data_IF_493711454076
#
_entry.id   IF_493711454076
#
_cell.length_a   1.000
_cell.length_b   1.000
_cell.length_c   1.000
_cell.angle_alpha   90.00
_cell.angle_beta   90.00
_cell.angle_gamma   90.00
#
_symmetry.space_group_name_H-M   'P 1'
#
loop_
_entity.id
_entity.type
_entity.pdbx_description
1 polymer ?
#
# COMPACT_ATOMS: atom_id res chain seq x y z
N UNK A 1 -24.35 34.12 -33.94
CA UNK A 1 -24.21 32.90 -33.92
C UNK A 1 -22.43 32.48 -33.91
N UNK A 2 -22.03 32.23 -32.67
CA UNK A 2 -20.58 31.31 -32.81
C UNK A 2 -20.71 30.11 -32.19
N UNK A 3 -20.36 29.29 -33.29
CA UNK A 3 -19.89 27.83 -32.86
C UNK A 3 -18.72 27.70 -32.07
N UNK A 4 -19.21 27.12 -30.67
CA UNK A 4 -18.20 26.75 -29.93
C UNK A 4 -17.31 25.36 -30.26
N UNK A 5 -16.75 25.76 -30.69
CA UNK A 5 -15.29 24.89 -31.07
C UNK A 5 -14.74 24.12 -29.89
N UNK A 6 -15.82 23.43 -29.21
CA UNK A 6 -15.30 22.53 -27.92
C UNK A 6 -13.74 21.60 -28.35
N UNK A 7 -12.31 22.29 -28.29
CA UNK A 7 -11.54 21.60 -29.30
C UNK A 7 -11.35 20.35 -28.13
N UNK A 8 -11.16 19.02 -28.37
CA UNK A 8 -10.69 17.86 -27.82
C UNK A 8 -9.35 18.26 -27.24
N UNK A 9 -8.98 18.26 -26.16
CA UNK A 9 -7.89 18.45 -25.09
C UNK A 9 -7.82 17.41 -25.01
N UNK A 10 -6.57 16.56 -25.94
CA UNK A 10 -6.31 15.24 -25.40
C UNK A 10 -5.97 15.13 -24.29
N UNK A 11 -7.10 14.21 -23.29
CA UNK A 11 -7.09 14.08 -22.41
C UNK A 11 -5.74 13.09 -22.07
N UNK A 12 -4.02 13.75 -21.80
CA UNK A 12 -2.98 13.07 -20.81
C UNK A 12 -3.72 12.24 -19.74
N UNK A 13 -3.94 11.01 -20.68
CA UNK A 13 -4.22 9.93 -19.24
C UNK A 13 -2.50 9.55 -18.85
N UNK A 14 -2.33 10.79 -17.58
CA UNK A 14 -1.64 10.29 -16.69
C UNK A 14 -2.03 9.58 -15.81
N UNK A 15 -1.69 8.18 -16.43
CA UNK A 15 -2.07 6.60 -15.65
C UNK A 15 -1.53 6.44 -14.47
N UNK A 16 -2.20 6.43 -13.91
CA UNK A 16 -1.81 7.03 -12.09
C UNK A 16 -0.88 5.60 -11.68
N UNK A 17 0.33 5.65 -11.34
CA UNK A 17 1.54 4.80 -10.99
C UNK A 17 1.40 4.63 -8.83
N UNK A 18 0.55 3.53 -8.77
CA UNK A 18 1.08 3.18 -7.37
C UNK A 18 1.83 2.08 -6.83
N UNK A 19 2.74 2.82 -5.99
CA UNK A 19 3.26 2.00 -4.99
C UNK A 19 2.71 1.33 -3.78
N UNK A 20 2.70 0.21 -3.13
CA UNK A 20 2.61 -0.28 -2.19
C UNK A 20 3.13 -1.07 -1.96
N UNK A 21 3.07 -0.85 -0.07
CA UNK A 21 4.06 -1.75 0.96
C UNK A 21 3.74 -1.56 2.21
N UNK A 22 3.28 -2.45 2.84
CA UNK A 22 2.99 -2.57 4.30
C UNK A 22 3.96 -3.60 5.04
N UNK A 23 3.85 -3.22 6.26
CA UNK A 23 4.10 -3.87 7.60
C UNK A 23 6.08 -4.24 7.68
N UNK A 24 6.36 -2.66 7.29
CA UNK A 24 7.50 -2.01 7.60
C UNK A 24 8.30 -2.14 9.26
N UNK A 25 7.20 -2.34 10.16
CA UNK A 25 8.23 -2.95 11.31
C UNK A 25 9.21 -2.41 12.03
N UNK A 26 9.26 -0.56 11.40
CA UNK A 26 10.62 -0.01 11.83
C UNK A 26 11.84 -0.87 11.19
N UNK A 27 12.24 -1.67 10.81
CA UNK A 27 13.32 -1.83 9.55
C UNK A 27 13.85 -0.48 8.87
N UNK A 28 14.84 -0.21 9.57
CA UNK A 28 15.48 1.20 8.43
C UNK A 28 15.96 0.88 7.36
N UNK A 29 16.60 -0.80 7.67
CA UNK A 29 17.30 -1.11 6.89
C UNK A 29 16.39 -1.54 5.24
N UNK A 30 15.24 -2.01 5.71
CA UNK A 30 13.83 -2.38 4.66
C UNK A 30 13.57 -1.17 4.06
N UNK A 31 13.22 -0.32 4.78
CA UNK A 31 12.42 1.01 4.42
C UNK A 31 13.28 1.77 3.10
N UNK A 32 14.72 1.89 3.66
CA UNK A 32 15.62 2.37 3.12
C UNK A 32 15.90 1.88 1.23
N UNK A 33 15.63 0.58 1.33
CA UNK A 33 16.15 0.09 0.10
C UNK A 33 14.32 0.32 -1.11
N UNK A 34 13.16 0.51 0.41
CA UNK A 34 11.81 0.68 -0.09
C UNK A 34 11.63 1.98 -0.82
N UNK A 35 12.37 3.10 -0.21
CA UNK A 35 12.74 4.43 -0.70
C UNK A 35 13.03 4.76 -2.16
N UNK A 36 14.45 4.03 -2.34
CA UNK A 36 15.50 3.50 -3.61
C UNK A 36 14.35 3.20 -4.60
N UNK A 37 13.96 1.98 -4.24
CA UNK A 37 12.45 1.53 -5.48
C UNK A 37 11.52 2.56 -5.55
N UNK A 38 11.20 3.32 -4.64
CA UNK A 38 9.86 4.41 -4.91
C UNK A 38 10.32 4.81 -5.91
N UNK A 39 11.38 6.29 -5.59
CA UNK A 39 12.28 6.96 -6.82
C UNK A 39 12.46 6.45 -7.96
N UNK A 40 12.32 5.56 -7.66
CA UNK A 40 13.21 4.69 -9.46
C UNK A 40 12.02 4.34 -9.84
N UNK A 41 10.74 3.98 -9.20
CA UNK A 41 9.95 3.20 -9.71
C UNK A 41 8.81 4.04 -10.89
N UNK A 42 9.11 5.57 -10.75
CA UNK A 42 8.03 7.06 -11.61
C UNK A 42 6.65 6.74 -10.96
N UNK A 43 6.24 5.88 -9.60
CA UNK A 43 5.08 6.17 -8.68
C UNK A 43 4.73 7.33 -8.17
N UNK A 44 3.45 7.83 -8.89
CA UNK A 44 3.10 8.77 -8.39
C UNK A 44 2.75 9.16 -6.50
N UNK A 45 2.54 8.03 -6.22
CA UNK A 45 2.47 8.18 -4.83
C UNK A 45 2.97 6.86 -3.91
N UNK A 46 3.52 6.96 -2.72
CA UNK A 46 3.86 5.78 -2.10
C UNK A 46 2.58 5.30 -0.71
N UNK A 47 2.00 4.46 -0.89
CA UNK A 47 1.19 3.70 -0.22
C UNK A 47 1.30 2.87 0.66
N UNK A 48 1.29 3.08 2.11
CA UNK A 48 1.70 2.49 3.03
C UNK A 48 0.55 1.57 4.05
N UNK A 49 -0.01 0.59 3.72
CA UNK A 49 -0.92 -0.36 4.46
C UNK A 49 -0.95 -0.20 6.12
N UNK A 50 -0.04 0.32 6.92
CA UNK A 50 -0.27 0.10 7.99
C UNK A 50 1.15 -0.79 8.70
N UNK A 51 1.53 -0.67 9.83
CA UNK A 51 2.54 -1.28 10.78
C UNK A 51 3.84 -0.66 10.26
N UNK A 52 4.18 0.50 10.73
CA UNK A 52 4.55 1.32 10.33
C UNK A 52 5.92 1.39 11.06
N UNK A 53 6.07 1.65 12.69
CA UNK A 53 7.16 1.86 13.46
C UNK A 53 7.24 0.63 14.36
N UNK A 54 6.14 0.43 14.68
CA UNK A 54 6.45 -0.71 16.21
C UNK A 54 6.34 -2.24 15.42
N UNK A 55 7.38 -3.05 16.12
CA UNK A 55 7.96 -4.36 15.28
C UNK A 55 6.56 -5.68 15.68
N UNK A 56 5.82 -5.17 16.77
CA UNK A 56 4.82 -6.05 17.28
C UNK A 56 5.42 -7.14 18.17
N UNK A 57 4.26 -7.50 19.12
CA UNK A 57 4.67 -7.69 20.40
C UNK A 57 5.47 -9.64 20.00
N UNK A 58 4.70 -10.32 18.89
CA UNK A 58 4.60 -11.19 18.47
C UNK A 58 5.96 -11.78 17.70
N UNK A 59 6.15 -10.37 17.31
CA UNK A 59 7.74 -10.70 15.86
C UNK A 59 8.80 -10.19 16.45
N UNK A 60 9.80 -10.93 16.14
CA UNK A 60 10.85 -10.86 16.44
C UNK A 60 11.68 -9.41 15.78
N UNK A 61 12.93 -8.84 16.21
CA UNK A 61 13.33 -7.76 15.75
C UNK A 61 13.36 -7.86 14.13
N UNK A 62 13.16 -7.03 13.39
CA UNK A 62 13.21 -7.11 11.76
C UNK A 62 14.80 -6.48 11.86
N UNK A 63 15.58 -6.49 10.37
CA UNK A 63 17.15 -6.30 9.92
C UNK A 63 17.18 -4.55 10.56
N UNK A 64 18.12 -4.17 10.92
CA UNK A 64 17.76 -2.83 11.76
C UNK A 64 17.14 -2.24 11.88
N UNK A 65 16.48 -2.70 13.32
CA UNK A 65 15.26 -2.20 14.26
C UNK A 65 15.32 -0.49 14.42
N UNK A 66 15.27 0.23 14.26
CA UNK A 66 15.82 1.68 14.28
C UNK A 66 14.26 2.58 13.69
N UNK A 67 13.46 2.59 14.48
CA UNK A 67 11.84 3.58 14.30
C UNK A 67 12.26 5.15 14.08
N UNK A 68 13.73 5.63 14.79
CA UNK A 68 13.76 7.04 14.67
C UNK A 68 14.57 7.15 13.43
N UNK A 69 14.67 6.32 12.66
CA UNK A 69 15.68 6.32 11.08
C UNK A 69 14.33 6.50 10.49
N UNK A 70 13.96 5.48 10.51
CA UNK A 70 12.57 5.21 9.69
C UNK A 70 11.73 6.22 9.58
N UNK A 71 11.15 7.26 10.30
CA UNK A 71 10.88 8.59 10.98
C UNK A 71 11.77 9.88 9.75
N UNK A 72 12.70 9.68 10.15
CA UNK A 72 13.52 9.98 9.31
C UNK A 72 13.53 10.06 7.90
N UNK A 73 13.59 9.08 7.47
CA UNK A 73 13.14 9.20 5.78
C UNK A 73 11.78 9.03 5.60
N UNK A 74 11.22 8.97 6.19
CA UNK A 74 9.42 8.87 5.99
C UNK A 74 8.87 10.63 5.54
N UNK A 75 9.56 11.05 7.04
CA UNK A 75 8.90 12.47 7.06
C UNK A 75 9.25 13.48 5.74
N UNK A 76 10.34 13.50 5.45
CA UNK A 76 10.68 14.36 3.99
C UNK A 76 9.90 14.13 2.66
N UNK A 77 8.85 12.88 2.48
CA UNK A 77 7.96 11.96 1.71
C UNK A 77 6.70 12.46 1.73
N UNK A 78 6.37 13.27 3.39
CA UNK A 78 4.70 13.35 3.58
C UNK A 78 3.96 13.87 2.48
N UNK A 79 4.36 14.61 1.39
CA UNK A 79 3.06 15.09 0.37
C UNK A 79 2.92 13.98 -0.63
N UNK A 80 3.94 12.33 -0.41
CA UNK A 80 4.02 11.82 -1.65
C UNK A 80 3.24 10.43 -1.06
N UNK A 81 3.09 10.06 0.54
CA UNK A 81 2.46 9.30 1.15
C UNK A 81 1.25 9.26 1.59
N UNK A 82 0.40 8.14 1.16
CA UNK A 82 -0.87 8.00 1.74
C UNK A 82 -0.48 6.85 2.00
N UNK A 83 -1.58 6.81 3.75
CA UNK A 83 -1.20 5.73 4.69
C UNK A 83 -2.73 5.62 5.08
N UNK A 84 -2.52 3.56 6.16
CA UNK A 84 -3.90 3.33 6.27
C UNK A 84 -3.37 2.90 7.70
N UNK A 85 -3.81 2.83 8.38
CA UNK A 85 -3.89 2.07 9.86
C UNK A 85 -3.59 0.80 10.28
N UNK A 86 -1.85 -0.04 10.80
CA UNK A 86 -2.21 -1.31 11.20
C UNK A 86 -2.89 -1.22 12.83
N UNK A 87 -2.48 -2.36 12.77
CA UNK A 87 -2.66 -2.72 14.51
C UNK A 87 -1.55 -1.99 15.60
N UNK A 88 -0.56 -2.25 14.71
CA UNK A 88 0.83 -1.58 15.51
C UNK A 88 0.60 -0.22 15.63
N UNK A 89 0.07 0.56 14.65
CA UNK A 89 -0.11 2.00 14.38
C UNK A 89 -0.93 2.82 15.34
N UNK A 90 -0.24 3.40 16.25
CA UNK A 90 -0.51 4.52 17.44
C UNK A 90 -0.97 5.90 16.99
N UNK A 91 -1.58 6.41 18.14
CA UNK A 91 -1.43 7.91 18.25
C UNK A 91 0.15 8.46 18.49
N UNK A 92 0.66 7.80 19.32
CA UNK A 92 2.38 8.44 19.67
C UNK A 92 3.02 8.19 18.35
N UNK A 93 2.51 7.39 17.45
CA UNK A 93 3.27 7.23 16.04
C UNK A 93 2.86 8.28 15.43
N UNK A 94 1.82 8.68 15.08
CA UNK A 94 1.04 9.99 14.84
C UNK A 94 2.03 10.99 15.43
N UNK A 95 2.25 11.36 16.55
CA UNK A 95 3.10 12.86 16.98
C UNK A 95 4.18 12.92 15.92
N UNK A 96 4.79 11.75 15.63
CA UNK A 96 5.92 11.98 15.04
C UNK A 96 5.93 11.73 13.42
N UNK A 97 5.19 11.07 12.90
CA UNK A 97 4.85 10.84 11.65
C UNK A 97 4.29 12.33 10.81
N UNK A 98 4.64 13.04 10.15
CA UNK A 98 4.10 14.45 9.48
C UNK A 98 3.29 13.79 8.67
N UNK A 99 2.52 12.95 7.99
CA UNK A 99 1.26 12.40 7.27
C UNK A 99 0.49 11.76 8.12
N UNK A 100 -0.73 11.81 7.77
CA UNK A 100 -2.08 10.98 8.33
C UNK A 100 -1.76 9.58 8.29
N UNK A 101 -1.67 8.52 9.40
CA UNK A 101 -1.58 7.12 9.11
C UNK A 101 -2.80 6.49 10.84
N UNK A 102 -4.04 7.06 10.50
CA UNK A 102 -5.06 6.95 11.36
C UNK A 102 -6.41 6.48 10.77
N UNK A 103 -6.06 7.01 9.29
CA UNK A 103 -7.33 6.58 8.96
C UNK A 103 -7.16 4.77 8.76
N UNK A 104 -8.68 4.17 8.89
CA UNK A 104 -8.45 2.76 8.96
C UNK A 104 -9.14 2.13 7.49
N UNK A 105 -9.21 2.85 6.46
CA UNK A 105 -9.04 2.87 5.24
C UNK A 105 -8.50 3.69 4.21
N UNK A 106 -8.88 3.92 2.68
CA UNK A 106 -8.27 4.46 1.65
C UNK A 106 -9.21 4.58 0.87
N UNK A 107 -9.48 5.14 -0.07
CA UNK A 107 -10.29 4.93 -1.31
C UNK A 107 -9.36 5.56 -2.55
N UNK A 108 -9.34 4.73 -4.07
CA UNK A 108 -8.86 5.03 -5.03
C UNK A 108 -9.70 4.40 -6.16
N UNK A 109 -9.71 5.38 -7.38
CA UNK A 109 -10.57 5.11 -8.62
C UNK A 109 -9.67 4.45 -9.66
N UNK A 110 -9.65 3.36 -9.76
CA UNK A 110 -8.91 2.20 -10.23
C UNK A 110 -9.73 1.64 -11.69
N UNK A 111 -9.99 2.47 -12.92
CA UNK A 111 -10.76 2.08 -14.06
C UNK A 111 -12.00 1.74 -14.18
N UNK A 112 -12.46 3.14 -13.12
CA UNK A 112 -13.84 3.15 -12.76
C UNK A 112 -14.64 2.04 -11.70
N UNK A 113 -13.34 0.96 -11.31
CA UNK A 113 -13.86 0.70 -10.12
C UNK A 113 -13.11 1.35 -8.82
N UNK A 114 -13.66 0.81 -7.55
CA UNK A 114 -13.37 1.57 -6.44
C UNK A 114 -12.06 0.10 -5.97
N UNK A 115 -10.96 0.79 -5.31
CA UNK A 115 -9.67 0.20 -4.90
C UNK A 115 -9.73 0.56 -3.42
N UNK A 116 -10.32 -0.34 -2.20
CA UNK A 116 -10.53 0.00 -1.12
C UNK A 116 -8.81 -0.48 -0.19
N UNK A 117 -7.98 0.16 -0.28
CA UNK A 117 -7.10 0.15 0.76
C UNK A 117 -6.96 0.04 2.09
N UNK A 118 -6.50 -1.09 3.09
CA UNK A 118 -6.73 -0.96 4.39
C UNK A 118 -5.77 -1.85 4.96
N UNK A 119 -5.50 -2.19 6.61
CA UNK A 119 -4.02 -2.63 6.64
C UNK A 119 -4.61 -4.33 6.43
N UNK A 120 -5.83 -4.74 7.04
CA UNK A 120 -6.36 -6.38 6.98
C UNK A 120 -6.61 -6.80 8.49
N UNK A 121 -6.29 -5.96 9.33
CA UNK A 121 -6.72 -6.47 10.74
C UNK A 121 -8.31 -6.30 11.22
N UNK A 122 -9.45 -5.18 10.52
CA UNK A 122 -10.26 -5.04 10.57
C UNK A 122 -11.21 -5.89 9.71
N UNK A 123 -10.92 -5.23 8.02
CA UNK A 123 -11.38 -5.29 7.05
C UNK A 123 -10.58 -6.11 5.87
N UNK A 124 -10.73 -7.01 5.90
CA UNK A 124 -10.05 -8.13 4.81
C UNK A 124 -11.36 -9.46 4.03
N UNK A 125 -10.48 -10.40 3.50
CA UNK A 125 -11.27 -10.69 2.73
C UNK A 125 -12.36 -11.97 3.80
N UNK A 126 -12.21 -12.01 4.90
CA UNK A 126 -13.36 -12.51 5.49
C UNK A 126 -14.38 -11.99 6.57
N UNK A 127 -14.04 -10.50 5.84
CA UNK A 127 -14.90 -9.06 6.89
C UNK A 127 -14.96 -8.28 5.87
N UNK A 128 -15.63 -8.48 4.40
CA UNK A 128 -15.38 -7.25 3.28
C UNK A 128 -16.08 -5.92 4.10
N UNK A 129 -15.26 -4.99 3.78
CA UNK A 129 -15.95 -3.92 3.71
C UNK A 129 -16.51 -3.25 2.76
N UNK A 130 -18.33 -2.50 2.93
CA UNK A 130 -19.16 -2.15 2.07
C UNK A 130 -18.35 -2.03 0.69
N UNK A 131 -18.49 -3.19 -0.30
CA UNK A 131 -18.20 -2.91 -1.97
C UNK A 131 -18.85 -3.60 -2.99
N UNK A 132 -18.57 -3.47 -4.01
CA UNK A 132 -19.43 -3.88 -5.54
C UNK A 132 -18.84 -4.49 -6.25
N UNK A 133 -19.24 -5.57 -7.09
CA UNK A 133 -18.70 -6.69 -8.04
C UNK A 133 -17.76 -5.80 -8.77
N UNK A 134 -16.64 -6.61 -8.96
CA UNK A 134 -15.32 -5.83 -9.44
C UNK A 134 -14.85 -4.83 -9.21
N UNK A 135 -14.79 -4.23 -7.49
CA UNK A 135 -14.09 -3.62 -6.31
C UNK A 135 -12.70 -4.59 -6.73
N UNK A 136 -11.79 -3.45 -5.73
CA UNK A 136 -10.79 -4.28 -5.71
C UNK A 136 -10.08 -4.21 -3.91
N UNK A 137 -10.41 -5.02 -3.37
CA UNK A 137 -9.51 -5.03 -1.68
C UNK A 137 -8.51 -5.02 -2.10
N UNK A 138 -7.25 -4.26 -1.38
CA UNK A 138 -5.59 -4.39 -1.06
C UNK A 138 -5.49 -4.47 0.45
N UNK A 139 -4.71 -5.54 1.07
CA UNK A 139 -4.55 -4.89 2.39
C UNK A 139 -3.16 -6.12 2.65
N UNK A 140 -2.72 -5.61 4.18
CA UNK A 140 -1.45 -5.82 4.72
C UNK A 140 -1.90 -7.53 5.98
N UNK A 141 -1.17 -7.08 6.71
CA UNK A 141 -1.29 -7.86 8.00
C UNK A 141 -0.97 -8.77 8.37
N UNK A 142 -0.93 -9.82 7.28
CA UNK A 142 -0.55 -11.29 7.16
C UNK A 142 0.63 -11.56 7.21
N UNK A 143 1.14 -10.82 6.45
CA UNK A 143 3.00 -10.83 6.22
C UNK A 143 2.59 -12.04 4.52
N UNK A 144 1.15 -12.46 4.07
CA UNK A 144 1.69 -13.67 2.82
C UNK A 144 1.12 -12.78 1.97
N UNK A 145 1.85 -13.37 0.99
CA UNK A 145 1.21 -12.92 -0.39
C UNK A 145 -0.14 -13.24 -1.31
N UNK A 146 -0.84 -12.02 -1.76
CA UNK A 146 -2.01 -12.66 -2.49
C UNK A 146 -2.39 -11.79 -3.57
N UNK A 147 -2.87 -12.36 -4.88
CA UNK A 147 -3.48 -11.63 -6.04
C UNK A 147 -4.68 -12.39 -6.72
N UNK A 148 -5.84 -12.26 -5.76
CA UNK A 148 -6.91 -13.41 -6.62
C UNK A 148 -8.16 -12.74 -6.64
N UNK A 149 -8.87 -13.36 -7.16
CA UNK A 149 -10.18 -12.87 -7.43
C UNK A 149 -10.76 -13.64 -5.97
N UNK A 150 -11.99 -13.57 -5.69
CA UNK A 150 -12.28 -14.05 -4.60
C UNK A 150 -14.30 -13.52 -4.41
N UNK A 151 -15.19 -14.77 -4.71
CA UNK A 151 -16.47 -14.35 -4.38
C UNK A 151 -16.72 -14.38 -3.05
N UNK A 152 -17.67 -12.81 -2.84
CA UNK A 152 -18.38 -12.09 -1.68
C UNK A 152 -19.78 -11.48 -1.79
N UNK A 153 -20.20 -11.34 -1.01
CA UNK A 153 -21.98 -11.09 -1.05
C UNK A 153 -22.07 -9.84 -2.06
N UNK A 154 -20.87 -8.99 -2.56
CA UNK A 154 -21.35 -8.30 -3.24
C UNK A 154 -20.30 -8.71 -4.89
N UNK A 155 -20.98 -10.04 -5.11
CA UNK A 155 -20.49 -10.60 -6.10
C UNK A 155 -18.70 -10.92 -6.25
N UNK A 156 -18.09 -11.03 -7.45
CA UNK A 156 -16.98 -11.29 -7.40
C UNK A 156 -15.85 -9.61 -7.66
N UNK A 157 -15.10 -9.89 -6.34
CA UNK A 157 -13.81 -9.16 -6.34
C UNK A 157 -12.40 -9.48 -6.59
N UNK A 158 -11.33 -8.38 -6.43
CA UNK A 158 -10.29 -9.12 -6.76
C UNK A 158 -9.81 -8.75 -5.09
N UNK A 159 -8.37 -9.46 -4.22
CA UNK A 159 -7.85 -9.70 -2.79
C UNK A 159 -6.39 -9.36 -3.59
N UNK A 160 -6.28 -9.02 -3.18
CA UNK A 160 -4.38 -8.02 -3.14
C UNK A 160 -3.97 -8.43 -1.45
N UNK A 161 -2.14 -8.73 -1.95
CA UNK A 161 -2.05 -8.85 -0.51
C UNK A 161 -0.16 -8.56 -1.43
N UNK A 162 0.44 -7.34 -0.95
CA UNK A 162 1.99 -7.14 -1.26
C UNK A 162 2.87 -8.10 -0.33
N UNK A 163 2.03 -8.63 0.57
CA UNK A 163 3.13 -9.26 1.75
C UNK A 163 3.97 -8.22 2.88
N UNK A 164 5.17 -8.81 2.95
CA UNK A 164 5.81 -7.71 4.13
C UNK A 164 7.06 -7.21 4.04
N UNK A 165 7.33 -5.92 3.94
CA UNK A 165 8.70 -4.92 3.58
C UNK A 165 9.71 -5.81 4.51
N UNK A 166 9.61 -6.00 5.63
CA UNK A 166 10.62 -6.10 6.33
C UNK A 166 10.50 -7.76 7.32
N UNK A 167 8.78 -8.22 7.32
CA UNK A 167 8.71 -9.48 7.77
C UNK A 167 8.21 -10.45 7.41
N UNK A 168 8.44 -10.90 6.19
CA UNK A 168 8.04 -11.76 5.65
C UNK A 168 7.51 -13.03 5.97
N UNK A 169 6.51 -13.94 5.29
CA UNK A 169 5.96 -14.86 6.09
C UNK A 169 5.51 -16.14 5.08
N UNK A 170 5.73 -17.53 5.54
CA UNK A 170 5.37 -18.23 4.39
C UNK A 170 6.28 -18.98 3.17
N UNK A 171 7.69 -18.13 4.02
CA UNK A 171 9.04 -18.46 3.09
C UNK A 171 9.10 -17.36 2.23
N UNK A 172 8.32 -16.41 2.31
CA UNK A 172 8.16 -15.63 0.52
C UNK A 172 9.36 -14.58 1.31
N UNK A 173 10.11 -13.80 -0.12
CA UNK A 173 10.85 -12.93 -0.34
C UNK A 173 9.92 -11.69 0.58
N UNK A 174 11.23 -10.37 0.99
CA UNK A 174 10.60 -9.21 0.86
C UNK A 174 10.41 -8.56 -0.18
N UNK A 175 8.94 -8.14 0.03
CA UNK A 175 8.44 -7.69 -1.47
C UNK A 175 7.45 -5.99 -1.39
N UNK A 176 7.11 -5.97 -2.07
CA UNK A 176 6.28 -4.78 -2.23
C UNK A 176 5.60 -4.96 -3.81
N UNK A 177 4.10 -4.25 -4.15
CA UNK A 177 3.11 -3.92 -5.26
C UNK A 177 3.37 -2.61 -5.82
N UNK A 178 3.51 -2.84 -7.02
CA UNK A 178 2.94 -2.00 -8.32
C UNK A 178 1.30 -1.87 -8.92
N UNK A 179 0.61 -0.60 -8.30
CA UNK A 179 -0.55 -0.68 -9.45
C UNK A 179 -0.23 0.34 -10.56
N UNK A 180 -0.52 -0.13 -12.05
CA UNK A 180 -0.56 0.55 -12.94
C UNK A 180 -0.94 0.11 -14.02
N UNK A 181 -1.70 0.90 -14.90
CA UNK A 181 -2.72 0.49 -15.65
C UNK A 181 -3.96 -0.23 -15.45
N UNK A 182 -4.38 -0.34 -13.94
CA UNK A 182 -5.04 -1.33 -13.59
C UNK A 182 -4.63 -2.64 -13.26
N UNK A 183 -3.36 -2.97 -13.45
CA UNK A 183 -2.72 -4.20 -13.60
C UNK A 183 -1.83 -3.91 -12.08
N UNK A 184 -2.06 -4.82 -10.93
CA UNK A 184 -1.59 -5.12 -10.14
C UNK A 184 -0.40 -6.01 -10.15
N UNK A 185 1.03 -6.15 -9.70
CA UNK A 185 1.79 -6.79 -10.01
C UNK A 185 2.96 -6.94 -8.62
N UNK A 186 2.91 -8.01 -8.21
CA UNK A 186 3.64 -7.88 -7.03
C UNK A 186 5.62 -8.11 -7.23
N UNK A 187 6.10 -7.56 -6.28
CA UNK A 187 7.96 -7.86 -7.10
C UNK A 187 8.65 -7.78 -5.80
N UNK A 188 9.82 -8.35 -5.75
CA UNK A 188 10.90 -8.48 -4.32
C UNK A 188 11.62 -6.84 -4.65
N UNK A 189 12.13 -7.08 -3.44
CA UNK A 189 12.86 -5.79 -3.55
C UNK A 189 14.18 -5.58 -4.05
N UNK A 190 14.86 -6.93 -4.91
CA UNK A 190 15.45 -6.72 -5.50
C UNK A 190 14.92 -7.31 -7.05
N UNK A 191 13.90 -6.47 -7.45
CA UNK A 191 12.99 -6.21 -8.42
C UNK A 191 12.47 -7.31 -9.58
N UNK A 192 12.48 -8.56 -8.76
CA UNK A 192 11.88 -9.67 -9.35
C UNK A 192 10.85 -9.62 -9.31
N UNK A 193 9.64 -10.05 -10.62
CA UNK A 193 8.17 -10.60 -10.52
C UNK A 193 8.04 -11.78 -9.57
N UNK A 194 6.96 -11.67 -9.12
CA UNK A 194 6.66 -12.83 -7.96
C UNK A 194 5.03 -13.47 -8.60
#
# INVERSE_FOLDING_TARGET
>A
EMPHLITKKERNHHLMKLLFASDIHGSAFYCRRLLDIYKESGASRLVLLGDILYHGPRNDLPKEYAPKEVIAMLNPLKNQIYAVRGNCDTEVDQMVLEFPILADYALFSVEGKTLYATHGHIFNQDNLPPMQEGDILIHGHTHLLKAEETEGDCGRIRVLNPGSVSIPKGGNPHTYGILEDGVFTIRTLDGEAV
#
